data_IF_066600074070
#
_entry.id   IF_066600074070
#
_cell.length_a   1.000
_cell.length_b   1.000
_cell.length_c   1.000
_cell.angle_alpha   90.00
_cell.angle_beta   90.00
_cell.angle_gamma   90.00
#
_symmetry.space_group_name_H-M   'P 1'
#
loop_
_entity.id
_entity.type
_entity.pdbx_description
1 polymer ?
#
# COMPACT_ATOMS: atom_id res chain seq x y z
N UNK A 1 7.44 4.66 0.02
CA UNK A 1 7.88 5.96 -0.12
C UNK A 1 7.15 7.23 0.87
N UNK A 2 5.45 7.20 0.73
CA UNK A 2 5.53 8.27 2.05
C UNK A 2 5.25 8.08 3.70
N UNK A 3 5.72 6.75 3.97
CA UNK A 3 6.10 6.43 4.72
C UNK A 3 7.91 6.54 5.21
N UNK A 4 8.41 7.49 4.38
CA UNK A 4 9.76 7.98 4.50
C UNK A 4 10.32 9.22 4.41
N UNK A 5 11.10 9.54 5.67
CA UNK A 5 11.01 11.16 6.14
C UNK A 5 11.99 11.86 5.13
N UNK A 6 11.18 13.10 4.47
CA UNK A 6 12.29 13.74 3.68
C UNK A 6 12.27 12.91 2.11
N UNK A 7 11.27 12.45 1.79
CA UNK A 7 10.67 11.98 0.44
C UNK A 7 9.49 13.03 -0.06
N UNK A 8 9.77 12.81 -1.58
CA UNK A 8 8.40 13.66 -2.26
C UNK A 8 6.94 13.13 -1.85
N UNK A 9 7.02 11.64 -2.13
CA UNK A 9 5.88 11.04 -1.90
C UNK A 9 5.30 11.55 0.16
N UNK A 10 6.12 11.24 0.68
CA UNK A 10 5.81 12.03 2.08
C UNK A 10 5.40 13.35 2.23
N UNK A 11 6.08 14.35 1.33
CA UNK A 11 5.74 15.93 1.39
C UNK A 11 3.98 16.05 0.88
N UNK A 12 3.86 14.44 0.14
CA UNK A 12 2.66 14.93 -0.41
C UNK A 12 1.31 14.37 0.42
N UNK A 13 1.94 13.41 1.38
CA UNK A 13 0.74 12.66 2.14
C UNK A 13 0.22 13.75 3.02
N UNK A 14 -0.68 14.40 2.82
CA UNK A 14 -1.63 14.82 3.76
C UNK A 14 -2.14 14.46 5.15
N UNK A 15 -0.98 13.98 6.06
CA UNK A 15 -1.49 13.52 7.16
C UNK A 15 -1.70 12.19 7.37
N UNK A 16 -0.65 11.05 7.73
CA UNK A 16 -1.12 9.78 7.57
C UNK A 16 -1.53 9.49 9.02
N UNK A 17 -3.00 9.06 8.63
CA UNK A 17 -3.46 8.90 10.58
C UNK A 17 -2.78 7.96 11.02
N UNK A 18 -3.40 7.87 12.37
CA UNK A 18 -2.88 6.74 13.20
C UNK A 18 -2.06 5.69 12.99
N UNK A 19 -1.10 4.88 12.79
CA UNK A 19 -0.41 3.83 12.23
C UNK A 19 0.06 3.82 11.09
N UNK A 20 0.24 4.80 10.34
CA UNK A 20 1.01 5.29 9.19
C UNK A 20 0.06 4.70 7.72
N UNK A 21 -1.19 4.51 7.78
CA UNK A 21 -2.44 4.40 7.12
C UNK A 21 -1.98 5.94 6.09
N UNK A 22 -2.07 5.18 4.37
CA UNK A 22 -1.93 6.38 3.56
C UNK A 22 -3.38 6.30 2.86
N UNK A 23 -4.19 7.18 2.10
CA UNK A 23 -5.11 7.04 1.47
C UNK A 23 -4.67 7.40 0.04
N UNK A 24 -4.44 6.62 -0.91
CA UNK A 24 -4.17 7.22 -1.94
C UNK A 24 -5.24 6.99 -3.45
N UNK A 25 -5.06 8.36 -3.43
CA UNK A 25 -6.27 8.93 -5.11
C UNK A 25 -5.47 8.19 -6.45
N UNK A 26 -6.42 7.53 -6.79
CA UNK A 26 -6.27 7.13 -8.20
C UNK A 26 -7.50 7.67 -8.98
N UNK A 27 -7.48 7.60 -10.33
CA UNK A 27 -8.38 8.08 -11.00
C UNK A 27 -10.04 7.11 -11.02
N UNK A 28 -9.95 6.28 -10.19
CA UNK A 28 -11.29 5.27 -10.13
C UNK A 28 -11.41 5.20 -8.37
N UNK A 29 -10.80 6.25 -7.81
CA UNK A 29 -11.26 6.63 -5.97
C UNK A 29 -10.37 6.29 -5.28
N UNK A 30 -10.13 5.74 -4.18
CA UNK A 30 -9.31 6.29 -3.28
C UNK A 30 -8.94 4.76 -2.61
N UNK A 31 -7.89 4.41 -2.18
CA UNK A 31 -6.92 3.04 -1.89
C UNK A 31 -6.53 3.28 -0.23
N UNK A 32 -6.88 2.27 0.65
CA UNK A 32 -5.99 2.81 1.71
C UNK A 32 -4.73 1.79 1.78
N UNK A 33 -3.83 2.01 2.02
CA UNK A 33 -2.27 1.20 2.01
C UNK A 33 -1.62 1.13 3.77
N UNK A 34 -1.59 0.22 4.10
CA UNK A 34 -0.81 0.20 5.31
C UNK A 34 0.58 -0.02 5.17
N UNK A 35 1.87 0.54 5.95
CA UNK A 35 2.94 0.35 5.66
C UNK A 35 3.67 0.37 7.02
N UNK A 36 4.51 -0.61 7.66
CA UNK A 36 4.86 -0.28 9.05
C UNK A 36 6.69 -0.21 8.68
N UNK A 37 7.51 1.08 8.95
CA UNK A 37 8.74 1.45 8.35
C UNK A 37 9.08 1.99 9.88
N UNK A 38 10.71 1.00 9.61
CA UNK A 38 11.59 2.05 10.77
C UNK A 38 12.73 2.76 10.47
N UNK A 39 13.59 3.44 11.15
CA UNK A 39 14.69 3.28 10.73
C UNK A 39 15.93 3.16 11.77
N UNK A 40 16.27 2.17 11.25
CA UNK A 40 17.32 1.11 12.05
C UNK A 40 18.91 1.36 11.03
N UNK A 41 19.95 1.90 11.86
CA UNK A 41 21.22 1.63 11.60
C UNK A 41 21.74 3.07 10.66
N UNK A 42 20.17 3.86 10.87
CA UNK A 42 21.12 5.19 9.75
C UNK A 42 20.32 4.50 8.43
N UNK A 43 19.53 3.92 7.88
CA UNK A 43 18.55 3.32 6.89
C UNK A 43 17.31 2.48 7.38
N UNK A 44 16.44 3.19 6.06
CA UNK A 44 15.22 3.10 5.60
C UNK A 44 15.02 1.57 5.99
N UNK A 45 14.00 0.45 7.12
CA UNK A 45 13.41 -1.09 6.73
C UNK A 45 12.45 -1.05 6.35
N UNK A 46 11.43 -1.63 5.76
CA UNK A 46 10.24 -2.00 5.95
C UNK A 46 9.56 -3.46 6.12
N UNK A 47 9.15 -3.32 7.60
CA UNK A 47 8.38 -4.75 7.76
C UNK A 47 7.22 -5.28 7.49
N UNK A 48 6.48 -4.55 7.10
CA UNK A 48 5.28 -4.87 6.85
C UNK A 48 4.44 -3.93 5.66
N UNK A 49 3.54 -4.30 4.50
CA UNK A 49 2.54 -3.50 4.01
C UNK A 49 1.10 -4.15 3.72
N UNK A 50 0.10 -3.52 3.75
CA UNK A 50 -1.24 -4.06 4.19
C UNK A 50 -2.16 -3.32 2.78
N UNK A 51 -2.97 -3.94 1.85
CA UNK A 51 -3.90 -3.67 1.52
C UNK A 51 -4.75 -4.28 1.69
N UNK A 52 -6.46 -3.98 1.88
CA UNK A 52 -7.42 -4.19 1.51
C UNK A 52 -7.77 -4.70 -0.07
N UNK A 53 -8.57 -5.96 -0.09
CA UNK A 53 -9.08 -6.24 -1.61
C UNK A 53 -9.67 -7.27 -1.47
N UNK A 54 -11.02 -7.66 -2.08
CA UNK A 54 -12.15 -8.55 -2.52
C UNK A 54 -11.66 -9.16 -3.74
N UNK A 55 -11.97 -10.54 -3.56
CA UNK A 55 -11.85 -11.71 -4.91
C UNK A 55 -13.51 -12.20 -4.89
N UNK A 56 -13.78 -12.44 -6.42
CA UNK A 56 -14.48 -13.80 -6.53
C UNK A 56 -14.23 -14.51 -7.26
N UNK A 57 -14.95 -15.73 -7.09
CA UNK A 57 -14.63 -16.85 -8.14
C UNK A 57 -15.31 -16.54 -9.36
N UNK A 58 -14.86 -16.23 -10.62
CA UNK A 58 -15.96 -16.04 -11.89
C UNK A 58 -15.95 -17.15 -12.61
N UNK A 59 -15.22 -18.37 -12.93
CA UNK A 59 -15.08 -19.64 -12.97
C UNK A 59 -14.98 -20.96 -11.85
N UNK A 60 -15.47 -21.94 -12.48
CA UNK A 60 -15.04 -23.12 -11.50
C UNK A 60 -15.01 -24.19 -13.04
N UNK A 61 -13.56 -25.13 -13.32
CA UNK A 61 -14.03 -25.94 -14.52
C UNK A 61 -12.90 -25.85 -15.64
N UNK A 62 -13.01 -26.65 -16.36
CA UNK A 62 -11.36 -27.07 -17.18
C UNK A 62 -11.44 -25.90 -18.02
N UNK A 63 -9.99 -25.59 -19.12
CA UNK A 63 -9.69 -25.31 -19.86
C UNK A 63 -8.78 -26.31 -20.63
N UNK A 64 -9.58 -26.69 -21.66
CA UNK A 64 -8.88 -26.56 -22.84
C UNK A 64 -8.36 -26.38 -24.48
N UNK A 65 -7.29 -26.97 -24.37
CA UNK A 65 -6.44 -26.53 -25.75
C UNK A 65 -5.77 -27.64 -26.25
N UNK A 66 -5.72 -26.93 -27.86
CA UNK A 66 -5.71 -28.48 -29.11
C UNK A 66 -4.16 -28.37 -28.56
#
# INVERSE_FOLDING_TARGET
ASQIGGSVPHSCAAGAGDEGAVRLGNPSGVTVLGASVSRENGSWRVHSTSIMRTCRRLMDGHVYHL
#
